data_IF_359025537582
#
_entry.id   IF_359025537582
#
_cell.length_a   1.000
_cell.length_b   1.000
_cell.length_c   1.000
_cell.angle_alpha   90.00
_cell.angle_beta   90.00
_cell.angle_gamma   90.00
#
_symmetry.space_group_name_H-M   'P 1'
#
loop_
_entity.id
_entity.type
_entity.pdbx_description
1 polymer ?
#
# COMPACT_ATOMS: atom_id res chain seq x y z
N UNK A 1 -13.47 -21.66 -20.50
CA UNK A 1 -14.21 -20.67 -19.76
C UNK A 1 -13.18 -19.71 -18.90
N UNK A 2 -12.61 -18.70 -19.94
CA UNK A 2 -12.22 -17.62 -19.45
C UNK A 2 -12.23 -16.55 -17.81
N UNK A 3 -12.32 -17.40 -16.89
CA UNK A 3 -12.49 -16.99 -15.21
C UNK A 3 -11.31 -15.90 -15.35
N UNK A 4 -11.49 -14.74 -16.46
CA UNK A 4 -10.87 -13.16 -16.23
C UNK A 4 -11.65 -12.72 -14.62
N UNK A 5 -11.40 -12.55 -13.72
CA UNK A 5 -11.86 -12.00 -12.54
C UNK A 5 -10.01 -11.18 -12.68
N UNK A 6 -10.39 -10.21 -12.98
CA UNK A 6 -9.81 -9.11 -12.82
C UNK A 6 -9.69 -8.79 -11.82
N UNK A 7 -8.62 -8.95 -11.00
CA UNK A 7 -7.67 -8.79 -9.73
C UNK A 7 -7.99 -7.45 -9.45
N UNK A 8 -9.15 -7.51 -7.81
CA UNK A 8 -9.62 -6.50 -8.02
C UNK A 8 -8.52 -5.34 -6.90
N UNK A 9 -8.04 -4.54 -7.88
CA UNK A 9 -7.41 -3.31 -7.94
C UNK A 9 -8.39 -2.35 -7.41
N UNK A 10 -8.59 -2.15 -5.91
CA UNK A 10 -9.79 -1.55 -5.60
C UNK A 10 -9.22 -0.07 -5.04
N UNK A 11 -7.67 0.30 -4.93
CA UNK A 11 -7.29 1.15 -4.62
C UNK A 11 -5.88 1.40 -5.28
N UNK A 12 -6.06 1.77 -6.53
CA UNK A 12 -5.29 2.38 -7.34
C UNK A 12 -6.40 3.91 -7.86
N UNK A 13 -7.42 4.38 -7.37
CA UNK A 13 -8.57 5.65 -7.65
C UNK A 13 -9.34 6.19 -6.68
N UNK A 14 -8.87 6.50 -5.65
CA UNK A 14 -9.53 7.60 -5.13
C UNK A 14 -8.73 8.58 -3.88
N UNK A 15 -7.97 9.54 -4.14
CA UNK A 15 -7.90 10.66 -3.43
C UNK A 15 -8.38 12.13 -4.39
N UNK A 16 -9.83 12.29 -3.94
CA UNK A 16 -10.15 13.68 -4.95
C UNK A 16 -9.85 13.95 -3.71
N UNK A 17 -8.55 15.11 -3.36
CA UNK A 17 -8.34 16.25 -2.58
C UNK A 17 -8.95 17.73 -2.70
N UNK A 18 -10.87 17.56 -2.53
CA UNK A 18 -11.60 19.09 -3.18
C UNK A 18 -11.13 19.76 -1.75
N UNK A 19 -10.39 20.18 -1.69
CA UNK A 19 -9.68 21.59 -0.84
C UNK A 19 -10.62 23.37 -1.65
N UNK A 20 -11.59 22.97 -1.34
CA UNK A 20 -12.49 24.89 -1.86
C UNK A 20 -12.50 25.40 -0.42
N UNK A 21 -11.23 26.19 -0.43
CA UNK A 21 -11.04 27.01 0.75
C UNK A 21 -12.43 28.19 0.71
N UNK A 22 -13.05 28.38 1.75
CA UNK A 22 -14.00 29.32 2.19
C UNK A 22 -13.09 30.48 2.86
N UNK A 23 -12.68 31.39 2.45
CA UNK A 23 -12.21 32.55 3.55
C UNK A 23 -13.09 33.86 2.48
N UNK A 24 -14.18 34.12 3.56
CA UNK A 24 -14.34 35.17 3.42
C UNK A 24 -14.87 36.79 3.92
N UNK A 25 -13.47 37.34 2.88
CA UNK A 25 -13.93 38.55 3.53
C UNK A 25 -14.70 39.68 2.98
N UNK A 26 -15.20 40.47 3.89
CA UNK A 26 -15.98 41.87 3.90
C UNK A 26 -15.42 42.94 4.22
N UNK A 27 -14.48 43.46 3.04
CA UNK A 27 -15.17 45.05 3.06
C UNK A 27 -15.11 46.30 3.94
N UNK A 28 -13.69 47.25 3.17
CA UNK A 28 -13.94 48.81 3.37
C UNK A 28 -13.04 48.76 2.22
N UNK A 29 -13.00 49.99 1.39
CA UNK A 29 -12.18 50.65 0.80
C UNK A 29 -13.04 51.97 1.14
N UNK A 30 -12.33 53.26 0.69
CA UNK A 30 -11.98 54.40 -0.51
C UNK A 30 -10.45 54.96 -1.13
N UNK A 31 -10.84 55.54 -1.81
CA UNK A 31 -10.37 56.80 -3.10
C UNK A 31 -8.61 56.96 -2.68
N UNK A 32 -8.39 58.12 -3.84
CA UNK A 32 -7.30 57.16 -5.02
C UNK A 32 -6.22 58.34 -5.64
N UNK A 33 -5.86 57.72 -7.06
CA UNK A 33 -4.92 58.38 -7.69
C UNK A 33 -3.18 58.99 -7.51
N UNK A 34 -2.66 58.83 -8.67
CA UNK A 34 -2.59 58.59 -9.88
C UNK A 34 -1.48 58.09 -11.02
N UNK A 35 -2.49 57.74 -12.04
CA UNK A 35 -1.79 57.30 -13.91
C UNK A 35 -0.08 57.50 -13.90
N UNK A 36 0.43 56.44 -14.89
CA UNK A 36 0.87 56.40 -16.20
C UNK A 36 0.29 55.33 -17.04
N UNK A 37 -0.11 55.19 -18.50
CA UNK A 37 -0.06 54.92 -19.83
C UNK A 37 0.34 53.82 -20.16
N UNK A 38 -0.05 53.02 -20.82
CA UNK A 38 -0.15 52.81 -22.16
C UNK A 38 -0.26 51.15 -22.44
N UNK A 39 -2.00 50.92 -22.87
CA UNK A 39 -2.16 51.00 -24.68
C UNK A 39 -1.85 50.07 -25.50
N UNK A 40 -2.57 49.25 -25.62
CA UNK A 40 -2.82 48.65 -27.35
C UNK A 40 -3.71 47.19 -26.96
N UNK A 41 -4.98 47.98 -27.92
CA UNK A 41 -5.73 47.43 -28.31
C UNK A 41 -6.14 46.30 -29.13
N UNK A 42 -7.25 45.32 -28.99
CA UNK A 42 -7.91 44.84 -30.67
C UNK A 42 -9.08 43.67 -29.94
N UNK A 43 -10.04 44.19 -29.40
CA UNK A 43 -11.58 44.03 -30.48
C UNK A 43 -12.04 42.68 -31.11
N UNK A 44 -12.73 42.02 -30.82
CA UNK A 44 -13.84 41.68 -31.13
C UNK A 44 -13.89 40.54 -31.98
N UNK A 45 -14.42 39.11 -31.95
CA UNK A 45 -15.88 38.84 -32.29
C UNK A 45 -16.07 37.30 -31.47
N UNK A 46 -17.27 36.75 -30.73
CA UNK A 46 -17.98 35.83 -30.47
C UNK A 46 -19.48 36.56 -31.69
N UNK A 47 -20.16 35.03 -32.79
CA UNK A 47 -21.33 34.87 -32.11
C UNK A 47 -21.37 33.09 -32.57
N UNK A 48 -22.08 32.55 -32.00
CA UNK A 48 -23.48 31.62 -31.77
C UNK A 48 -23.19 30.14 -33.13
N UNK A 49 -23.84 29.59 -32.40
CA UNK A 49 -24.77 28.48 -32.92
C UNK A 49 -24.37 27.13 -33.41
N UNK A 50 -25.22 26.43 -32.16
CA UNK A 50 -25.51 24.71 -32.61
C UNK A 50 -26.40 24.51 -33.67
N UNK A 51 -27.04 23.59 -34.22
CA UNK A 51 -28.29 22.44 -34.39
C UNK A 51 -28.12 20.91 -34.08
N UNK A 52 -28.80 20.36 -33.25
CA UNK A 52 -30.15 20.06 -33.84
C UNK A 52 -30.91 19.28 -34.67
N UNK A 53 -30.95 17.83 -34.17
CA UNK A 53 -31.78 16.81 -34.32
C UNK A 53 -30.94 15.27 -35.27
N UNK A 54 -31.60 14.05 -35.32
CA UNK A 54 -32.84 13.36 -35.10
C UNK A 54 -32.34 11.81 -34.73
N UNK A 55 -33.52 11.26 -34.08
CA UNK A 55 -33.48 9.90 -33.96
C UNK A 55 -33.54 9.10 -35.51
N UNK A 56 -33.37 7.54 -34.87
CA UNK A 56 -34.51 6.72 -35.32
C UNK A 56 -34.35 5.31 -34.47
N UNK A 57 -35.33 4.69 -34.33
CA UNK A 57 -35.98 3.65 -34.38
C UNK A 57 -35.12 2.30 -33.54
N UNK A 58 -35.46 1.70 -32.35
CA UNK A 58 -35.55 0.28 -32.38
C UNK A 58 -37.22 -0.29 -32.95
N UNK A 59 -37.79 -1.29 -32.85
CA UNK A 59 -37.12 -2.61 -32.56
C UNK A 59 -37.65 -3.52 -33.35
N UNK A 60 -37.29 -4.73 -32.33
CA UNK A 60 -37.82 -6.14 -33.01
C UNK A 60 -38.05 -7.44 -32.28
N UNK A 61 -38.79 -7.27 -31.46
CA UNK A 61 -39.04 -8.56 -30.37
C UNK A 61 -39.01 -10.01 -31.01
N UNK A 62 -39.74 -11.15 -30.34
CA UNK A 62 -40.07 -12.26 -30.36
C UNK A 62 -38.80 -13.33 -30.57
N UNK A 63 -39.02 -14.74 -30.14
CA UNK A 63 -39.89 -15.43 -29.44
C UNK A 63 -38.99 -16.41 -28.11
N UNK A 64 -40.24 -17.05 -27.33
CA UNK A 64 -39.72 -18.40 -26.55
C UNK A 64 -39.80 -19.50 -27.03
N UNK A 65 -38.81 -20.52 -27.02
CA UNK A 65 -39.13 -21.92 -26.80
C UNK A 65 -38.90 -22.92 -25.58
N UNK A 66 -39.43 -23.51 -24.92
CA UNK A 66 -39.73 -24.19 -23.78
C UNK A 66 -38.60 -25.17 -23.74
N UNK A 67 -38.68 -25.41 -22.52
CA UNK A 67 -37.63 -27.18 -21.55
C UNK A 67 -37.57 -28.24 -22.52
N UNK A 68 -36.48 -28.66 -21.90
CA UNK A 68 -36.16 -30.13 -21.52
C UNK A 68 -35.16 -30.50 -20.87
N UNK A 69 -35.98 -31.03 -19.85
CA UNK A 69 -34.84 -31.29 -18.22
C UNK A 69 -33.58 -32.81 -19.57
N UNK A 70 -32.20 -32.45 -18.72
CA UNK A 70 -31.66 -33.34 -18.50
C UNK A 70 -30.72 -33.56 -17.18
N UNK A 71 -30.70 -33.94 -16.20
CA UNK A 71 -29.71 -34.11 -15.23
C UNK A 71 -28.18 -34.37 -15.52
N UNK A 72 -27.41 -33.70 -15.49
CA UNK A 72 -25.92 -34.75 -15.12
C UNK A 72 -25.72 -34.77 -14.14
N UNK A 73 -25.32 -36.26 -13.96
CA UNK A 73 -24.42 -37.39 -13.48
C UNK A 73 -23.75 -36.40 -12.31
N UNK A 74 -23.94 -36.94 -11.05
CA UNK A 74 -22.25 -36.93 -9.85
C UNK A 74 -21.04 -37.21 -10.83
N UNK A 75 -20.61 -36.33 -11.41
CA UNK A 75 -18.99 -37.14 -11.74
C UNK A 75 -18.42 -35.47 -12.17
N UNK A 76 -18.82 -34.12 -11.70
CA UNK A 76 -17.87 -33.35 -11.46
C UNK A 76 -16.88 -32.43 -10.45
N UNK A 77 -16.35 -33.43 -10.23
CA UNK A 77 -15.45 -33.12 -9.18
C UNK A 77 -14.27 -33.84 -8.70
N UNK A 78 -14.05 -33.78 -10.47
CA UNK A 78 -12.37 -34.13 -10.82
C UNK A 78 -11.44 -33.62 -12.22
N UNK A 79 -12.55 -32.32 -12.87
CA UNK A 79 -11.99 -31.72 -13.77
C UNK A 79 -11.45 -30.58 -13.80
N UNK A 80 -11.77 -29.95 -12.29
CA UNK A 80 -11.14 -28.17 -12.22
C UNK A 80 -9.47 -28.45 -11.56
N UNK A 81 -8.76 -29.52 -11.77
CA UNK A 81 -7.65 -29.48 -10.79
C UNK A 81 -6.14 -29.79 -11.22
N UNK A 82 -6.51 -29.89 -12.62
CA UNK A 82 -4.97 -29.56 -13.71
C UNK A 82 -4.81 -27.83 -13.77
N UNK A 83 -4.64 -27.43 -12.90
CA UNK A 83 -3.83 -25.86 -13.02
C UNK A 83 -2.18 -26.54 -13.08
N UNK A 84 -2.14 -25.91 -14.08
CA UNK A 84 -0.29 -26.52 -14.39
C UNK A 84 0.58 -26.60 -13.34
N UNK A 85 0.91 -27.41 -12.40
CA UNK A 85 1.57 -27.67 -11.34
C UNK A 85 2.71 -26.97 -11.88
N UNK A 86 3.53 -26.25 -11.22
CA UNK A 86 4.68 -25.53 -11.32
C UNK A 86 5.74 -26.27 -10.11
N UNK A 87 6.40 -27.24 -9.96
CA UNK A 87 7.04 -27.44 -8.89
C UNK A 87 6.00 -27.99 -8.06
N UNK A 88 4.71 -28.60 -8.01
CA UNK A 88 3.76 -28.42 -7.05
C UNK A 88 2.96 -27.25 -6.42
N UNK A 89 3.71 -26.25 -6.87
CA UNK A 89 2.40 -24.76 -6.82
C UNK A 89 1.23 -24.75 -8.07
N UNK A 90 0.03 -24.29 -7.87
CA UNK A 90 -1.07 -23.58 -8.19
C UNK A 90 -0.30 -22.48 -9.07
N UNK A 91 -1.09 -22.46 -10.19
CA UNK A 91 -0.99 -20.97 -11.33
C UNK A 91 -1.08 -19.76 -9.88
N UNK A 92 -1.86 -19.54 -8.76
CA UNK A 92 -1.88 -18.77 -8.21
C UNK A 92 -1.54 -18.65 -6.94
N UNK A 93 -0.62 -19.53 -6.68
CA UNK A 93 0.43 -19.55 -5.57
C UNK A 93 1.89 -19.28 -6.12
N UNK A 94 2.04 -19.37 -7.16
CA UNK A 94 3.39 -18.82 -8.40
C UNK A 94 2.86 -17.31 -8.48
N UNK A 95 1.61 -16.64 -8.74
CA UNK A 95 1.57 -15.31 -8.80
C UNK A 95 1.77 -14.77 -7.43
N UNK A 96 1.37 -15.37 -6.90
CA UNK A 96 1.27 -14.72 -5.55
C UNK A 96 2.74 -14.57 -5.13
N UNK A 97 3.84 -15.70 -5.32
CA UNK A 97 4.63 -16.06 -4.48
C UNK A 97 5.72 -14.52 -5.41
N UNK A 98 5.97 -14.60 -6.35
CA UNK A 98 6.28 -13.40 -7.55
C UNK A 98 6.33 -11.82 -7.33
N UNK A 99 4.40 -11.99 -7.22
CA UNK A 99 3.96 -10.55 -6.73
C UNK A 99 4.67 -10.08 -4.80
N UNK A 100 4.45 -10.86 -4.19
CA UNK A 100 5.00 -10.73 -2.57
C UNK A 100 6.46 -10.30 -2.68
N UNK A 101 7.23 -10.88 -3.69
CA UNK A 101 8.83 -10.70 -3.82
C UNK A 101 8.84 -9.04 -4.04
N UNK A 102 8.39 -8.66 -5.12
CA UNK A 102 8.63 -7.32 -5.65
C UNK A 102 7.84 -6.31 -4.57
N UNK A 103 6.51 -7.00 -3.52
CA UNK A 103 5.65 -5.82 -3.14
C UNK A 103 6.95 -5.78 -1.86
N UNK A 104 7.28 -6.70 -1.12
CA UNK A 104 8.79 -5.95 -0.17
C UNK A 104 9.38 -5.54 -0.77
N UNK A 105 9.88 -5.31 -2.10
CA UNK A 105 10.76 -4.67 -2.92
C UNK A 105 10.07 -3.12 -3.11
N UNK A 106 9.10 -3.18 -3.16
CA UNK A 106 8.46 -1.59 -3.08
C UNK A 106 8.27 -1.14 -2.17
N UNK A 107 8.23 -2.11 -0.59
CA UNK A 107 8.42 -1.38 0.30
C UNK A 107 9.16 -0.90 0.72
N UNK A 108 10.59 -1.54 0.69
CA UNK A 108 11.83 -1.45 0.90
C UNK A 108 12.34 -0.35 0.09
N UNK A 109 11.83 -0.08 -1.00
CA UNK A 109 12.62 0.78 -1.85
C UNK A 109 12.22 2.72 -1.84
N UNK A 110 10.86 2.42 -1.59
CA UNK A 110 10.10 3.52 -0.99
C UNK A 110 10.98 3.92 0.03
N UNK A 111 10.82 3.52 1.40
CA UNK A 111 11.01 3.35 2.44
C UNK A 111 12.95 4.31 2.32
N UNK A 112 13.50 3.19 1.37
CA UNK A 112 14.73 4.05 1.41
C UNK A 112 14.93 5.29 0.67
N UNK A 113 14.41 5.59 -0.35
CA UNK A 113 14.16 6.74 -1.00
C UNK A 113 13.27 7.69 -0.11
N UNK A 114 12.09 7.35 0.65
CA UNK A 114 11.70 8.62 1.33
C UNK A 114 12.41 9.03 2.79
N UNK A 115 13.80 7.92 3.41
CA UNK A 115 14.64 8.17 3.89
C UNK A 115 15.89 9.59 3.18
N UNK A 116 16.35 8.99 2.00
CA UNK A 116 17.14 10.45 1.62
C UNK A 116 16.49 11.46 1.96
N UNK A 117 15.37 11.65 1.62
CA UNK A 117 14.44 13.09 1.14
C UNK A 117 14.16 13.50 2.51
N UNK A 118 13.62 12.72 3.71
CA UNK A 118 13.33 13.40 4.82
C UNK A 118 13.93 13.16 6.01
N UNK A 119 15.07 12.05 5.98
CA UNK A 119 15.85 11.60 7.01
C UNK A 119 15.43 10.88 8.39
N UNK A 120 13.90 10.83 8.27
CA UNK A 120 13.47 10.37 9.39
C UNK A 120 13.90 8.91 9.76
N UNK A 121 14.43 8.31 11.07
CA UNK A 121 14.83 6.94 11.41
C UNK A 121 14.07 6.08 10.85
N UNK A 122 12.49 6.02 11.10
CA UNK A 122 11.65 4.86 10.82
C UNK A 122 11.48 4.51 9.53
N UNK A 123 11.96 5.44 8.33
CA UNK A 123 11.75 4.84 7.34
C UNK A 123 13.21 3.93 6.88
N UNK A 124 14.19 4.42 7.77
CA UNK A 124 15.71 3.39 7.69
C UNK A 124 15.66 2.08 8.26
N UNK A 125 15.00 2.38 9.02
CA UNK A 125 15.05 0.97 10.32
C UNK A 125 13.84 -0.46 9.95
N UNK A 126 12.70 0.23 9.06
CA UNK A 126 11.69 -0.62 8.90
C UNK A 126 12.58 -1.11 7.52
N UNK A 127 12.78 -0.43 6.22
CA UNK A 127 13.48 -0.77 5.09
C UNK A 127 14.41 -2.10 5.51
N UNK A 128 15.17 -2.16 6.48
CA UNK A 128 15.93 -3.13 6.75
C UNK A 128 15.51 -4.46 7.29
N UNK A 129 13.82 -4.40 7.70
CA UNK A 129 13.08 -5.36 7.90
C UNK A 129 12.59 -5.96 6.59
N UNK A 130 11.91 -4.82 5.47
CA UNK A 130 11.99 -4.82 4.45
C UNK A 130 12.67 -5.99 3.86
N UNK A 131 14.27 -5.68 3.83
CA UNK A 131 14.98 -6.77 3.30
C UNK A 131 15.31 -7.97 3.69
N UNK A 132 14.71 -8.18 4.37
CA UNK A 132 14.28 -9.53 5.65
C UNK A 132 13.18 -10.28 4.60
N UNK A 133 12.10 -9.59 5.23
CA UNK A 133 10.85 -9.78 4.10
C UNK A 133 11.12 -10.55 2.85
N UNK A 134 11.74 -9.64 2.14
CA UNK A 134 11.97 -9.99 0.59
C UNK A 134 13.27 -11.36 0.82
N UNK A 135 13.97 -11.28 1.25
CA UNK A 135 14.58 -12.57 1.69
C UNK A 135 14.02 -13.96 1.93
N UNK A 136 13.01 -13.78 2.76
CA UNK A 136 12.19 -14.67 3.23
C UNK A 136 11.84 -15.41 1.82
N UNK A 137 10.90 -14.55 1.08
CA UNK A 137 9.74 -14.87 -0.37
C UNK A 137 11.21 -15.47 -1.12
N UNK A 138 12.25 -14.88 -1.28
CA UNK A 138 13.82 -15.47 -2.07
C UNK A 138 13.72 -16.74 -1.84
N UNK A 139 13.58 -17.57 -0.50
CA UNK A 139 13.68 -18.53 -0.09
C UNK A 139 13.01 -19.47 -0.29
N UNK A 140 11.76 -18.80 -0.33
CA UNK A 140 10.65 -19.80 -1.27
C UNK A 140 11.06 -19.68 -2.69
N UNK A 141 10.94 -18.71 -3.52
CA UNK A 141 11.20 -18.68 -5.08
C UNK A 141 12.04 -19.77 -5.41
N UNK A 142 12.85 -19.91 -4.37
CA UNK A 142 14.44 -20.43 -4.90
C UNK A 142 13.79 -22.38 -4.50
N UNK A 143 13.00 -22.39 -3.44
CA UNK A 143 12.31 -23.82 -3.09
C UNK A 143 11.79 -24.26 -4.12
N UNK A 144 10.77 -23.62 -4.31
CA UNK A 144 10.18 -23.94 -5.65
C UNK A 144 10.64 -23.67 -7.21
N UNK A 145 11.87 -23.36 -7.35
CA UNK A 145 12.44 -23.30 -8.57
C UNK A 145 11.90 -22.11 -9.33
N UNK A 146 11.48 -20.89 -8.98
CA UNK A 146 10.85 -20.02 -9.56
C UNK A 146 12.41 -18.68 -9.59
N UNK A 147 11.37 -18.36 -10.95
CA UNK A 147 13.10 -16.86 -11.23
C UNK A 147 12.65 -15.76 -10.39
N UNK A 148 13.69 -15.22 -9.79
CA UNK A 148 13.23 -14.52 -9.13
C UNK A 148 12.92 -12.26 -9.80
N UNK A 149 11.85 -12.19 -9.93
CA UNK A 149 11.92 -10.68 -10.30
C UNK A 149 12.27 -9.50 -10.19
N UNK A 150 13.20 -9.30 -8.77
CA UNK A 150 13.59 -8.50 -8.37
C UNK A 150 14.95 -8.77 -8.48
N UNK A 151 15.37 -9.89 -9.16
CA UNK A 151 17.07 -10.49 -9.76
C UNK A 151 17.66 -9.19 -10.56
N UNK A 152 18.86 -8.29 -10.03
CA UNK A 152 19.36 -7.48 -11.04
C UNK A 152 18.61 -6.02 -11.18
N UNK A 153 17.41 -5.91 -10.03
CA UNK A 153 17.26 -4.69 -10.13
C UNK A 153 17.57 -3.11 -9.12
N UNK A 154 17.34 -2.34 -9.95
CA UNK A 154 18.14 -0.95 -8.49
C UNK A 154 16.78 -0.85 -7.48
N UNK A 155 16.69 0.06 -6.80
CA UNK A 155 15.85 0.70 -6.13
C UNK A 155 14.81 1.72 -7.13
N UNK A 156 14.09 1.02 -7.06
CA UNK A 156 12.51 2.00 -7.91
C UNK A 156 12.69 1.19 -9.11
N UNK A 157 12.86 -0.25 -9.43
CA UNK A 157 13.20 -0.26 -10.77
C UNK A 157 12.16 -2.25 -10.66
N UNK A 158 11.14 -2.15 -10.87
CA UNK A 158 10.51 -3.26 -10.79
C UNK A 158 9.88 -3.74 -12.34
N UNK A 159 9.86 -5.25 -12.17
CA UNK A 159 9.35 -6.32 -13.56
C UNK A 159 7.93 -6.29 -13.71
N UNK A 160 7.08 -6.45 -12.60
CA UNK A 160 5.77 -6.16 -12.63
C UNK A 160 5.53 -4.22 -13.00
N UNK A 161 4.75 -3.85 -14.05
CA UNK A 161 4.40 -2.37 -14.29
C UNK A 161 3.62 -1.60 -13.64
N UNK A 162 2.41 -2.72 -12.72
CA UNK A 162 1.79 -1.95 -11.80
C UNK A 162 2.31 -1.87 -10.88
N UNK A 163 3.06 -2.52 -9.66
CA UNK A 163 4.05 -2.23 -8.93
C UNK A 163 5.40 -0.98 -9.52
N UNK A 164 5.68 -0.88 -10.18
CA UNK A 164 6.70 0.04 -10.98
C UNK A 164 5.30 1.71 -11.08
N UNK A 165 4.38 1.03 -11.40
CA UNK A 165 3.15 2.60 -11.32
C UNK A 165 3.42 3.06 -9.95
N UNK A 166 2.94 2.16 -9.25
CA UNK A 166 2.73 2.45 -7.67
C UNK A 166 4.14 3.07 -6.98
N UNK A 167 5.30 2.53 -7.34
CA UNK A 167 5.98 2.87 -6.68
C UNK A 167 6.54 4.96 -6.88
N UNK A 168 6.49 4.93 -8.25
CA UNK A 168 6.40 6.34 -8.71
C UNK A 168 5.15 7.03 -8.45
N UNK A 169 4.11 6.62 -8.06
CA UNK A 169 3.20 7.38 -7.36
C UNK A 169 3.26 7.47 -5.89
N UNK A 170 3.63 6.40 -5.18
CA UNK A 170 4.31 6.58 -3.50
C UNK A 170 5.08 7.23 -3.15
N UNK A 171 6.22 7.94 -4.20
CA UNK A 171 7.27 8.66 -3.69
C UNK A 171 6.68 9.97 -4.28
N UNK A 172 6.20 9.81 -5.12
CA UNK A 172 5.86 11.55 -6.00
C UNK A 172 5.01 12.21 -4.53
N UNK A 173 4.19 11.52 -4.12
CA UNK A 173 2.94 11.77 -2.43
C UNK A 173 3.81 11.66 -1.27
N UNK A 174 4.95 10.83 -1.17
CA UNK A 174 5.67 10.84 0.10
C UNK A 174 6.61 11.95 -0.08
N UNK A 175 7.02 12.94 -1.38
CA UNK A 175 7.97 14.09 -1.37
C UNK A 175 7.38 14.91 -1.14
N UNK A 176 5.62 15.30 -0.96
CA UNK A 176 5.24 16.82 -0.81
C UNK A 176 5.74 17.13 0.55
N UNK A 177 5.36 16.13 2.13
CA UNK A 177 5.64 16.51 3.28
C UNK A 177 6.41 14.91 4.07
N UNK A 178 7.08 15.35 5.06
CA UNK A 178 6.75 14.38 5.70
C UNK A 178 5.68 13.79 6.08
N UNK A 179 4.90 14.39 6.28
CA UNK A 179 3.43 13.92 6.98
C UNK A 179 2.84 13.19 6.11
N UNK A 180 3.04 12.94 5.01
CA UNK A 180 2.57 12.79 3.35
C UNK A 180 3.44 11.44 3.16
N UNK A 181 4.56 11.57 3.74
CA UNK A 181 5.31 9.95 3.68
C UNK A 181 5.14 9.16 4.70
N UNK A 182 4.98 9.93 5.73
CA UNK A 182 4.53 8.86 7.38
C UNK A 182 3.42 7.85 6.50
N UNK A 183 2.34 9.23 6.12
CA UNK A 183 1.10 8.10 5.39
C UNK A 183 1.18 7.37 4.25
N UNK A 184 2.64 7.37 3.15
CA UNK A 184 2.81 6.78 2.46
C UNK A 184 3.27 5.59 3.41
N UNK A 185 4.47 5.40 4.64
CA UNK A 185 4.59 4.13 4.74
C UNK A 185 3.30 3.53 5.46
N UNK A 186 2.24 4.30 6.32
CA UNK A 186 0.99 3.75 6.65
C UNK A 186 0.30 3.25 5.44
N UNK A 187 0.32 3.39 4.82
CA UNK A 187 -0.60 3.15 2.85
C UNK A 187 0.07 1.87 2.49
N UNK A 188 1.21 1.59 2.88
CA UNK A 188 2.24 0.53 2.29
C UNK A 188 1.73 -0.78 3.03
N UNK A 189 2.01 -0.18 4.62
CA UNK A 189 2.02 -1.93 5.32
C UNK A 189 0.10 -2.04 5.40
N UNK A 190 -1.12 -1.21 5.36
CA UNK A 190 -2.37 -1.52 5.25
C UNK A 190 -2.75 -2.41 3.81
N UNK A 191 -1.78 -1.68 2.85
CA UNK A 191 -2.01 -2.81 1.18
C UNK A 191 -1.41 -4.06 1.91
N UNK A 192 0.00 -4.07 2.36
CA UNK A 192 0.58 -5.65 2.59
C UNK A 192 -0.33 -6.46 3.49
N UNK A 193 -0.58 -5.74 4.72
CA UNK A 193 -1.60 -6.87 5.03
C UNK A 193 -2.70 -7.00 4.79
N UNK A 194 -3.08 -6.85 3.84
CA UNK A 194 -4.61 -6.67 3.04
C UNK A 194 -4.73 -8.03 2.18
N UNK A 195 -3.42 -7.70 1.26
CA UNK A 195 -2.86 -8.97 0.00
C UNK A 195 -2.19 -10.45 0.76
N UNK A 196 -1.74 -9.96 2.01
CA UNK A 196 -1.06 -11.19 2.71
C UNK A 196 -2.13 -11.91 3.00
N UNK A 197 -3.39 -11.26 3.72
CA UNK A 197 -4.54 -11.67 3.97
C UNK A 197 -5.70 -12.80 3.02
N UNK A 198 -5.64 -11.75 1.38
CA UNK A 198 -5.68 -12.63 0.22
C UNK A 198 -5.22 -13.98 -0.04
N UNK A 199 -3.50 -13.83 0.29
CA UNK A 199 -2.72 -15.11 -0.34
C UNK A 199 -2.96 -15.90 0.57
N UNK A 200 -2.56 -15.67 1.94
CA UNK A 200 -3.09 -16.81 3.17
C UNK A 200 -4.33 -17.72 2.59
N UNK A 201 -5.56 -17.21 2.07
CA UNK A 201 -6.81 -17.75 1.82
C UNK A 201 -6.26 -18.82 0.59
N UNK A 202 -5.47 -18.41 -0.43
CA UNK A 202 -5.46 -18.91 -1.49
C UNK A 202 -4.27 -20.30 -1.45
N UNK A 203 -3.71 -20.55 -0.73
CA UNK A 203 -2.78 -21.86 -0.51
C UNK A 203 -3.31 -22.43 0.88
N UNK A 204 -2.79 -23.82 0.77
CA UNK A 204 -2.67 -24.70 2.26
C UNK A 204 -1.55 -25.10 1.86
N UNK A 205 -0.35 -24.80 1.81
CA UNK A 205 0.95 -24.81 1.74
C UNK A 205 1.53 -24.36 3.16
N UNK A 206 1.92 -25.17 4.18
CA UNK A 206 2.39 -24.83 5.45
C UNK A 206 3.46 -23.97 5.31
N UNK A 207 4.27 -23.77 4.46
CA UNK A 207 5.53 -23.20 4.38
C UNK A 207 5.48 -21.77 3.99
N UNK A 208 4.84 -21.54 2.59
CA UNK A 208 3.97 -20.40 1.93
C UNK A 208 3.47 -19.43 3.63
N UNK A 209 2.58 -20.00 3.84
CA UNK A 209 1.62 -19.87 5.26
C UNK A 209 2.77 -19.40 5.83
N UNK A 210 3.70 -19.93 6.78
CA UNK A 210 4.52 -19.58 7.92
C UNK A 210 5.15 -17.92 7.34
N UNK A 211 5.81 -18.12 6.05
CA UNK A 211 6.04 -16.65 5.56
C UNK A 211 5.72 -15.86 5.31
N UNK A 212 4.33 -15.90 4.80
CA UNK A 212 2.97 -14.85 5.14
C UNK A 212 2.77 -14.38 6.50
N UNK A 213 2.40 -15.13 7.50
CA UNK A 213 2.23 -14.86 8.50
C UNK A 213 3.31 -13.50 9.26
N UNK A 214 4.38 -14.75 9.18
CA UNK A 214 5.55 -13.87 9.63
C UNK A 214 6.17 -12.42 8.60
N UNK A 215 5.80 -12.32 7.60
CA UNK A 215 5.44 -10.67 6.73
C UNK A 215 4.38 -10.51 7.89
N UNK A 216 3.10 -10.72 7.64
CA UNK A 216 2.03 -9.82 8.56
C UNK A 216 2.42 -9.43 9.70
N UNK A 217 2.94 -10.29 10.71
CA UNK A 217 3.12 -9.74 11.59
C UNK A 217 4.32 -8.88 11.89
N UNK A 218 5.18 -8.44 10.90
CA UNK A 218 5.90 -7.37 10.62
C UNK A 218 5.25 -6.10 9.99
N UNK A 219 4.53 -6.41 8.94
CA UNK A 219 3.42 -5.36 8.52
C UNK A 219 2.63 -4.43 9.38
N UNK A 220 2.00 -5.41 10.30
CA UNK A 220 1.37 -4.66 11.90
C UNK A 220 1.97 -4.01 12.79
N UNK A 221 3.70 -4.45 12.57
CA UNK A 221 5.11 -3.78 13.34
C UNK A 221 5.08 -2.46 12.49
N UNK A 222 5.03 -2.29 11.34
CA UNK A 222 5.64 -1.29 10.54
C UNK A 222 4.22 -0.13 10.85
N UNK A 223 2.73 -0.85 10.62
CA UNK A 223 2.05 0.06 10.43
C UNK A 223 1.64 0.84 11.79
N UNK A 224 2.51 0.67 12.96
CA UNK A 224 1.93 0.64 14.31
C UNK A 224 3.17 1.69 14.48
N UNK A 225 4.24 1.85 13.95
CA UNK A 225 5.60 2.25 14.16
C UNK A 225 5.24 3.67 13.20
N UNK A 226 5.09 3.40 11.79
CA UNK A 226 4.54 4.46 10.93
C UNK A 226 3.38 5.54 11.64
N UNK A 227 2.38 5.12 12.21
CA UNK A 227 1.30 5.24 12.41
C UNK A 227 1.42 6.58 13.80
N UNK A 228 2.52 5.67 15.00
CA UNK A 228 3.19 6.66 15.88
C UNK A 228 3.85 8.03 15.39
N UNK A 229 5.12 7.84 14.63
CA UNK A 229 5.59 8.63 13.82
C UNK A 229 5.13 9.54 13.07
N UNK A 230 3.78 9.08 12.68
CA UNK A 230 2.98 10.77 11.90
C UNK A 230 2.25 11.11 12.82
N UNK A 231 2.12 10.64 14.02
CA UNK A 231 1.11 11.28 15.15
C UNK A 231 2.47 11.96 15.58
N UNK A 232 3.52 11.89 15.94
CA UNK A 232 4.57 12.86 16.67
C UNK A 232 5.25 14.07 16.02
N UNK A 233 4.70 13.74 14.89
CA UNK A 233 5.13 14.70 13.34
C UNK A 233 4.51 15.65 13.40
N UNK A 234 3.06 15.55 13.44
CA UNK A 234 1.70 16.48 13.13
C UNK A 234 1.32 16.19 14.13
N UNK A 235 0.71 15.98 15.35
CA UNK A 235 -0.05 16.28 16.68
C UNK A 235 -0.97 15.52 16.24
N UNK A 236 -1.37 15.16 15.26
CA UNK A 236 -2.98 13.99 14.95
C UNK A 236 -2.95 12.71 14.42
N UNK A 237 -3.79 12.01 15.02
CA UNK A 237 -3.36 10.45 15.27
C UNK A 237 -3.58 10.72 13.52
N UNK A 238 -2.82 9.26 13.43
CA UNK A 238 -3.07 8.27 12.08
C UNK A 238 -4.66 7.75 12.22
N UNK A 239 -4.90 7.85 10.68
CA UNK A 239 -6.42 7.58 10.55
C UNK A 239 -6.19 6.47 9.02
N UNK A 240 -6.71 5.39 9.18
CA UNK A 240 -6.49 4.12 8.09
C UNK A 240 -6.67 4.53 6.56
N UNK A 241 -6.46 4.35 5.53
CA UNK A 241 -6.24 4.41 3.90
C UNK A 241 -7.27 3.25 3.27
N UNK A 242 -7.07 2.30 3.81
CA UNK A 242 -7.46 1.17 3.13
C UNK A 242 -8.04 0.37 3.94
N UNK A 243 -7.27 0.27 5.41
CA UNK A 243 -8.09 -0.99 6.41
C UNK A 243 -9.49 -0.12 7.00
N UNK A 244 -9.89 -1.17 7.21
CA UNK A 244 -11.50 -0.86 8.22
C UNK A 244 -10.88 0.36 9.30
N UNK A 245 -11.44 0.58 9.87
CA UNK A 245 -11.36 1.72 11.13
C UNK A 245 -11.19 0.41 12.09
N UNK A 246 -12.38 -0.29 12.11
CA UNK A 246 -12.32 -1.54 13.38
C UNK A 246 -11.00 -2.20 13.44
N UNK A 247 -10.68 -2.86 11.87
CA UNK A 247 -9.59 -3.49 11.95
C UNK A 247 -8.04 -3.22 11.71
N UNK A 248 -7.81 -1.88 11.39
CA UNK A 248 -6.55 -0.84 12.12
C UNK A 248 -6.90 -0.59 13.68
N UNK A 249 -7.81 -0.42 14.54
CA UNK A 249 -8.10 -0.41 15.89
C UNK A 249 -7.14 -1.64 16.53
N UNK A 250 -8.11 -3.51 15.94
CA UNK A 250 -7.49 -3.97 16.80
C UNK A 250 -5.94 -4.45 16.49
N UNK A 251 -5.07 -4.15 15.15
CA UNK A 251 -4.08 -4.30 15.10
C UNK A 251 -3.34 -3.47 15.90
N UNK A 252 -3.98 -1.79 16.19
CA UNK A 252 -3.12 -0.98 17.36
C UNK A 252 -3.22 -1.38 19.29
N UNK A 253 -4.46 -2.38 18.77
CA UNK A 253 -4.73 -2.86 20.32
C UNK A 253 -3.64 -4.23 20.54
N UNK A 254 -3.54 -4.75 19.44
CA UNK A 254 -2.37 -5.83 19.93
C UNK A 254 -1.17 -5.39 20.73
N UNK A 255 -1.14 -6.27 21.79
CA UNK A 255 0.36 -6.00 22.19
C UNK A 255 1.25 -6.26 21.79
N UNK A 256 2.12 -5.24 21.37
CA UNK A 256 3.63 -5.71 20.40
C UNK A 256 4.39 -6.65 21.01
N UNK A 257 4.99 -7.55 20.55
CA UNK A 257 5.82 -8.54 21.37
C UNK A 257 6.97 -7.33 22.24
N UNK A 258 6.52 -8.01 23.62
CA UNK A 258 7.22 -7.45 24.57
C UNK A 258 8.56 -6.79 24.39
N UNK A 259 9.09 -5.69 24.39
CA UNK A 259 10.20 -5.01 24.07
C UNK A 259 10.68 -4.90 26.01
N UNK A 260 11.00 -5.72 26.31
CA UNK A 260 12.04 -5.57 27.38
C UNK A 260 11.29 -4.12 28.56
N UNK A 261 11.24 -4.91 29.91
CA UNK A 261 10.96 -3.80 31.15
C UNK A 261 12.84 -3.75 31.21
N UNK A 262 12.96 -2.85 30.67
CA UNK A 262 14.45 -1.61 31.78
C UNK A 262 13.83 -1.90 32.85
N UNK A 263 14.72 -2.64 33.59
CA UNK A 263 15.10 -2.47 35.27
C UNK A 263 15.88 -1.52 35.35
N UNK A 264 15.75 -0.21 35.10
CA UNK A 264 16.71 0.82 35.40
C UNK A 264 16.37 1.24 36.07
N UNK A 265 16.81 0.32 37.97
CA UNK A 265 17.69 1.21 39.12
C UNK A 265 18.90 1.73 38.92
N UNK A 266 18.69 3.11 38.63
CA UNK A 266 20.07 3.92 38.75
C UNK A 266 20.56 3.84 40.06
N UNK A 267 22.06 4.36 40.01
CA UNK A 267 22.67 5.01 40.86
C UNK A 267 22.72 4.62 42.60
N UNK A 268 24.27 4.05 42.89
CA UNK A 268 24.85 4.68 44.17
C UNK A 268 26.22 4.69 43.94
N UNK A 269 27.09 5.63 43.10
CA UNK A 269 28.47 5.63 43.31
C UNK A 269 28.67 6.15 44.97
N UNK A 270 30.01 5.68 45.37
CA UNK A 270 30.62 5.69 46.50
C UNK A 270 31.65 4.76 47.11
N UNK A 271 32.80 5.61 47.14
CA UNK A 271 33.77 5.16 46.91
C UNK A 271 34.58 5.00 48.59
N UNK A 272 35.46 3.92 48.88
CA UNK A 272 36.04 4.02 50.13
C UNK A 272 36.90 2.62 50.32
N UNK A 273 38.22 2.30 50.44
CA UNK A 273 39.57 1.95 50.77
C UNK A 273 39.07 1.41 52.76
N UNK A 274 39.21 -0.24 52.84
CA UNK A 274 39.16 -0.28 54.39
C UNK A 274 39.37 -1.75 54.57
N UNK A 275 41.11 -2.00 54.86
CA UNK A 275 41.89 -2.84 55.39
C UNK A 275 41.15 -4.14 55.91
N UNK A 276 41.54 -5.14 55.65
CA UNK A 276 41.38 -6.44 56.50
C UNK A 276 42.53 -6.53 57.47
N UNK A 277 41.17 -6.87 58.63
CA UNK A 277 42.17 -7.29 60.28
C UNK A 277 41.20 -8.72 61.03
N UNK A 278 42.43 -9.93 61.08
CA UNK A 278 41.96 -10.39 61.97
C UNK A 278 40.85 -11.52 61.80
N UNK A 279 40.88 -12.72 62.11
CA UNK A 279 40.36 -13.50 62.14
C UNK A 279 41.25 -15.05 61.85
#
# INVERSE_FOLDING_TARGET
>A
MKISRKLTWLVVGLVFALALGACSETGALPTPLPTVAEATEATTTEPTEAPTEEATAEPTEAEATEAATEAPTEAATEAAAEATAVNGLTAEEVEGLLFMREEEKLARDVYLTLFEIWGHPTFQNIAKSEEQHMSAVLGLLQTYGLEDPAAGKGVGEFTNPDLQALYNELVERGRQSLAEALKVGGAIEEIDILDLKERIAQTDKADIITVYEHLMDGSKNHLRAFSQAYTQATGEPYTPQYLSMEEYEAIMAEEGPQGGQGQGQGRGRGQGRGRSSGG
#
